data_IF_883247829784
#
_entry.id   IF_883247829784
#
_cell.length_a   1.000
_cell.length_b   1.000
_cell.length_c   1.000
_cell.angle_alpha   90.00
_cell.angle_beta   90.00
_cell.angle_gamma   90.00
#
_symmetry.space_group_name_H-M   'P 1'
#
loop_
_entity.id
_entity.type
_entity.pdbx_description
1 polymer ?
#
# COMPACT_ATOMS: atom_id res chain seq x y z
N UNK A 1 55.58 28.67 11.56
CA UNK A 1 53.75 28.18 10.36
C UNK A 1 52.96 27.01 11.61
N UNK A 2 52.23 27.72 12.59
CA UNK A 2 51.70 27.15 13.34
C UNK A 2 50.54 26.26 12.79
N UNK A 3 50.80 25.17 12.95
CA UNK A 3 49.95 23.91 12.33
C UNK A 3 48.31 23.81 13.28
N UNK A 4 47.69 24.32 13.09
CA UNK A 4 46.34 24.67 13.51
C UNK A 4 45.79 23.29 13.59
N UNK A 5 46.10 22.57 14.82
CA UNK A 5 45.05 21.44 15.78
C UNK A 5 44.14 21.40 14.63
N UNK A 6 43.42 20.27 13.71
CA UNK A 6 42.36 20.01 13.55
C UNK A 6 41.69 19.56 14.43
N UNK A 7 40.91 20.01 15.52
CA UNK A 7 40.28 18.80 16.54
C UNK A 7 39.03 18.11 15.70
N UNK A 8 39.09 16.86 16.16
CA UNK A 8 38.32 15.91 15.66
C UNK A 8 37.60 15.80 16.69
N UNK A 9 36.10 15.89 16.39
CA UNK A 9 34.69 15.65 17.22
C UNK A 9 34.84 14.16 17.14
N UNK A 10 34.79 13.06 18.31
CA UNK A 10 34.15 11.95 18.31
C UNK A 10 32.77 11.71 17.45
N UNK A 11 32.20 11.03 16.98
CA UNK A 11 30.83 11.02 16.18
C UNK A 11 29.38 11.08 17.18
N UNK A 12 29.82 10.40 18.20
CA UNK A 12 28.71 9.82 19.50
C UNK A 12 28.37 11.54 20.48
N UNK A 13 29.74 12.64 20.18
CA UNK A 13 29.73 14.14 20.74
C UNK A 13 28.64 15.11 19.61
N UNK A 14 28.32 15.01 18.36
CA UNK A 14 27.80 15.94 17.58
C UNK A 14 26.32 15.92 18.16
N UNK A 15 25.81 16.76 17.94
CA UNK A 15 24.02 17.23 17.90
C UNK A 15 23.55 16.01 17.66
N UNK A 16 22.80 15.75 18.04
CA UNK A 16 21.46 14.47 17.60
C UNK A 16 21.01 14.89 16.21
N UNK A 17 21.09 15.88 15.91
CA UNK A 17 20.50 16.44 14.52
C UNK A 17 21.10 16.34 12.99
N UNK A 18 22.46 16.27 13.77
CA UNK A 18 23.54 15.96 13.32
C UNK A 18 23.77 14.49 12.30
N UNK A 19 23.54 13.85 13.88
CA UNK A 19 23.81 12.53 13.75
C UNK A 19 22.87 11.51 12.89
N UNK A 20 21.56 12.45 13.21
CA UNK A 20 20.55 11.80 12.61
C UNK A 20 20.43 12.01 10.60
N UNK A 21 21.23 13.43 10.44
CA UNK A 21 21.14 13.53 9.09
C UNK A 21 22.60 12.74 8.44
N UNK A 22 23.41 12.51 9.28
CA UNK A 22 24.26 11.46 9.05
C UNK A 22 24.08 9.82 8.69
N UNK A 23 22.97 9.49 9.31
CA UNK A 23 22.35 8.04 9.23
C UNK A 23 21.61 7.99 8.17
N UNK A 24 20.80 9.45 7.47
CA UNK A 24 19.87 9.39 6.34
C UNK A 24 21.04 9.54 5.30
N UNK A 25 21.94 9.96 5.33
CA UNK A 25 23.13 10.06 4.26
C UNK A 25 23.85 8.95 3.90
N UNK A 26 24.39 8.43 5.15
CA UNK A 26 24.84 7.37 4.80
C UNK A 26 24.45 5.90 4.49
N UNK A 27 22.72 5.94 4.48
CA UNK A 27 21.98 5.00 4.32
C UNK A 27 21.64 5.33 2.44
N UNK A 28 22.07 4.29 1.57
CA UNK A 28 21.05 5.04 0.24
C UNK A 28 19.71 4.85 0.21
N UNK A 29 19.34 5.95 -0.23
CA UNK A 29 18.12 6.02 -1.14
C UNK A 29 17.69 4.91 -1.43
N UNK A 30 16.09 4.78 -0.93
CA UNK A 30 15.52 3.46 -0.88
C UNK A 30 14.52 3.80 -2.13
N UNK A 31 14.33 2.96 -3.44
CA UNK A 31 13.76 3.31 -4.53
C UNK A 31 12.71 2.20 -4.72
N UNK A 32 11.72 2.82 -3.90
CA UNK A 32 10.33 1.29 -3.75
C UNK A 32 9.62 1.54 -5.32
N UNK A 33 9.76 0.14 -5.60
CA UNK A 33 8.90 -0.15 -6.70
C UNK A 33 7.84 -0.80 -6.38
N UNK A 34 6.50 -0.28 -7.01
CA UNK A 34 5.10 -0.55 -7.76
C UNK A 34 5.09 -1.45 -8.39
N UNK A 35 4.55 -2.87 -7.95
CA UNK A 35 4.40 -4.17 -8.97
C UNK A 35 2.66 -4.48 -8.84
N UNK A 36 2.24 -3.91 -9.80
CA UNK A 36 0.55 -4.36 -9.97
C UNK A 36 0.25 -5.37 -10.31
N UNK A 37 -0.71 -6.28 -9.36
CA UNK A 37 -1.44 -7.88 -9.61
C UNK A 37 -3.10 -7.72 -10.48
N UNK A 38 -2.78 -8.43 -11.44
CA UNK A 38 -4.05 -8.18 -11.74
C UNK A 38 -4.39 -10.26 -12.00
N UNK A 39 -5.22 -10.38 -10.82
CA UNK A 39 -6.06 -11.64 -11.26
C UNK A 39 -7.03 -11.54 -12.25
N UNK A 40 -7.41 -10.96 -12.88
CA UNK A 40 -7.96 -11.44 -13.65
C UNK A 40 -7.66 -11.42 -15.41
N UNK A 41 -6.08 -11.24 -15.06
CA UNK A 41 -4.69 -11.51 -16.59
C UNK A 41 -4.44 -11.98 -16.44
N UNK A 42 -3.86 -13.23 -15.28
CA UNK A 42 -2.95 -14.44 -15.58
C UNK A 42 -3.64 -15.72 -15.81
N UNK A 43 -4.82 -15.16 -16.37
CA UNK A 43 -4.86 -16.46 -17.45
C UNK A 43 -3.86 -16.74 -19.05
N UNK A 44 -2.34 -16.31 -18.64
CA UNK A 44 -1.41 -16.12 -19.82
C UNK A 44 -1.76 -17.35 -20.95
N UNK A 45 -2.77 -18.38 -20.54
CA UNK A 45 -3.22 -19.49 -21.49
C UNK A 45 -4.12 -19.19 -22.46
N UNK A 46 -4.66 -17.99 -22.56
CA UNK A 46 -6.43 -17.32 -23.17
C UNK A 46 -5.86 -16.52 -24.69
N UNK A 47 -6.33 -17.34 -25.50
CA UNK A 47 -6.54 -17.02 -27.08
C UNK A 47 -6.46 -15.38 -27.47
N UNK A 48 -7.07 -14.83 -26.20
CA UNK A 48 -7.46 -13.42 -26.01
C UNK A 48 -5.59 -12.73 -25.61
N UNK A 49 -5.24 -13.26 -24.69
CA UNK A 49 -3.87 -13.00 -24.54
C UNK A 49 -2.43 -13.01 -25.14
N UNK A 50 -3.20 -14.47 -26.13
CA UNK A 50 -1.70 -14.31 -27.16
C UNK A 50 -2.23 -13.44 -28.22
N UNK A 51 -3.31 -12.67 -28.55
CA UNK A 51 -3.76 -11.86 -29.54
C UNK A 51 -3.43 -10.40 -29.02
N UNK A 52 -2.96 -10.47 -27.66
CA UNK A 52 -2.53 -9.56 -26.86
C UNK A 52 -0.86 -8.99 -27.25
N UNK A 53 -0.14 -9.93 -27.34
CA UNK A 53 0.99 -9.97 -27.67
C UNK A 53 1.38 -9.96 -28.86
N UNK A 54 0.41 -9.97 -29.57
CA UNK A 54 0.92 -9.90 -31.43
C UNK A 54 0.57 -8.78 -31.98
N UNK A 55 0.10 -7.74 -31.36
CA UNK A 55 0.02 -6.21 -31.90
C UNK A 55 0.86 -5.31 -31.29
N UNK A 56 1.77 -4.41 -31.93
CA UNK A 56 2.39 -3.35 -31.40
C UNK A 56 1.26 -2.24 -31.08
N UNK A 57 1.36 -2.11 -29.66
CA UNK A 57 0.40 -1.09 -29.51
C UNK A 57 1.30 0.08 -28.80
N UNK A 58 1.28 1.24 -28.75
CA UNK A 58 2.12 2.54 -28.91
C UNK A 58 2.47 2.59 -27.20
N UNK A 59 1.71 1.73 -26.19
CA UNK A 59 1.46 2.23 -24.50
C UNK A 59 0.83 0.64 -24.41
N UNK A 60 2.19 -0.04 -24.01
CA UNK A 60 1.35 -1.93 -23.85
C UNK A 60 0.60 -1.73 -22.45
N UNK A 61 1.65 -0.96 -21.46
CA UNK A 61 0.94 -0.75 -19.80
C UNK A 61 -0.17 -0.18 -19.70
N UNK A 62 -0.68 0.96 -20.63
CA UNK A 62 -1.95 1.64 -20.71
C UNK A 62 -3.28 0.96 -20.95
N UNK A 63 -3.11 -0.07 -21.84
CA UNK A 63 -4.32 -0.73 -22.60
C UNK A 63 -4.44 -2.08 -21.69
N UNK A 64 -3.38 -2.47 -21.08
CA UNK A 64 -3.30 -3.55 -20.13
C UNK A 64 -4.30 -3.29 -19.01
N UNK A 65 -3.69 -2.18 -18.57
CA UNK A 65 -4.87 -1.68 -17.43
C UNK A 65 -6.21 -1.15 -17.63
N UNK A 66 -6.53 -0.55 -18.92
CA UNK A 66 -7.87 -0.86 -19.76
C UNK A 66 -8.72 -1.57 -19.79
N UNK A 67 -8.26 -3.18 -20.36
CA UNK A 67 -8.25 -4.60 -20.32
C UNK A 67 -8.69 -5.25 -18.95
N UNK A 68 -7.65 -4.64 -18.01
CA UNK A 68 -8.39 -5.31 -16.55
C UNK A 68 -9.56 -4.39 -16.08
N UNK A 69 -9.62 -3.32 -15.89
CA UNK A 69 -10.15 -2.78 -15.35
C UNK A 69 -11.99 -3.26 -16.33
N UNK A 70 -11.84 -3.35 -17.31
CA UNK A 70 -13.28 -3.73 -18.30
C UNK A 70 -13.77 -5.20 -17.84
N UNK A 71 -12.87 -6.20 -17.80
CA UNK A 71 -12.88 -7.51 -17.12
C UNK A 71 -13.59 -7.08 -15.44
N UNK A 72 -12.74 -6.22 -14.73
CA UNK A 72 -13.10 -6.14 -13.52
C UNK A 72 -14.57 -5.57 -13.08
N UNK A 73 -15.07 -4.60 -14.13
CA UNK A 73 -16.06 -3.63 -14.01
C UNK A 73 -17.23 -4.60 -14.39
N UNK A 74 -16.78 -5.56 -15.26
CA UNK A 74 -17.57 -6.57 -15.50
C UNK A 74 -18.33 -7.67 -14.00
N UNK A 75 -17.31 -8.25 -13.33
CA UNK A 75 -17.36 -8.72 -12.41
C UNK A 75 -17.61 -8.44 -11.48
N UNK A 76 -17.92 -6.56 -10.89
CA UNK A 76 -18.18 -5.92 -10.38
C UNK A 76 -19.82 -5.57 -10.61
N UNK A 77 -20.27 -5.53 -12.02
CA UNK A 77 -21.86 -5.57 -12.45
C UNK A 77 -22.28 -6.86 -11.78
N UNK A 78 -21.36 -8.19 -11.84
CA UNK A 78 -22.05 -9.10 -11.78
C UNK A 78 -21.81 -9.57 -10.05
N UNK A 79 -21.94 -8.49 -9.01
CA UNK A 79 -21.76 -8.87 -7.71
C UNK A 79 -20.60 -9.36 -7.01
N UNK A 80 -19.21 -9.22 -7.49
CA UNK A 80 -17.50 -9.59 -7.18
C UNK A 80 -17.87 -8.80 -5.57
N UNK A 81 -17.91 -7.28 -5.43
CA UNK A 81 -18.14 -6.84 -4.27
C UNK A 81 -18.17 -6.69 -3.02
N UNK A 82 -19.29 -8.22 -3.17
CA UNK A 82 -19.84 -9.00 -1.77
C UNK A 82 -19.09 -9.54 -1.09
N UNK A 83 -17.58 -10.02 -2.17
CA UNK A 83 -16.35 -11.07 -1.78
C UNK A 83 -15.28 -10.34 -1.88
N UNK A 84 -14.90 -8.88 -2.12
CA UNK A 84 -13.80 -8.09 -1.69
C UNK A 84 -13.65 -7.37 -0.71
N UNK A 85 -12.72 -7.47 -0.35
CA UNK A 85 -12.12 -6.89 1.23
C UNK A 85 -10.97 -6.31 0.95
N UNK A 86 -10.98 -4.81 1.60
CA UNK A 86 -10.05 -4.10 1.62
C UNK A 86 -9.34 -4.20 2.41
N UNK A 87 -7.56 -3.88 2.05
CA UNK A 87 -6.14 -4.34 3.13
C UNK A 87 -5.99 -3.35 3.97
N UNK A 88 -5.66 -3.97 5.24
CA UNK A 88 -5.65 -2.62 6.19
C UNK A 88 -4.81 -1.85 5.81
N UNK A 89 -3.14 -2.19 5.25
CA UNK A 89 -2.28 -1.34 4.71
C UNK A 89 -2.48 -0.29 3.87
N UNK A 90 -4.18 -0.04 3.60
CA UNK A 90 -4.18 1.14 2.65
C UNK A 90 -4.38 2.16 3.51
N UNK A 91 -4.93 2.25 5.30
CA UNK A 91 -4.40 3.10 5.36
C UNK A 91 -3.26 3.90 5.66
N UNK A 92 -2.77 3.42 5.58
CA UNK A 92 -1.28 4.52 5.17
C UNK A 92 -1.14 5.14 4.40
N UNK A 93 -1.95 4.83 3.29
CA UNK A 93 -2.37 6.05 2.29
C UNK A 93 -3.92 6.90 2.35
N UNK A 94 -4.15 7.20 3.51
CA UNK A 94 -5.35 7.61 3.41
C UNK A 94 -5.38 8.52 3.82
N UNK A 95 -4.04 9.39 3.88
CA UNK A 95 -4.00 10.94 3.39
C UNK A 95 -4.35 11.35 1.95
N UNK A 96 -4.06 10.39 0.70
CA UNK A 96 -4.20 10.23 -0.85
C UNK A 96 -5.66 10.20 -1.06
N UNK A 97 -6.68 9.21 -0.37
CA UNK A 97 -7.56 8.45 -0.86
C UNK A 97 -9.12 9.25 -0.13
N UNK A 98 -8.76 9.63 1.03
CA UNK A 98 -9.66 10.56 2.01
C UNK A 98 -10.48 11.60 1.56
N UNK A 99 -9.83 12.38 0.70
CA UNK A 99 -10.05 13.65 -0.06
C UNK A 99 -11.13 13.04 -1.29
N UNK A 100 -11.10 11.85 -1.64
CA UNK A 100 -11.72 11.48 -2.47
C UNK A 100 -12.81 10.55 -2.53
N UNK A 101 -13.04 10.13 -1.33
CA UNK A 101 -14.14 9.21 -0.26
C UNK A 101 -14.69 10.66 0.54
N UNK A 102 -15.27 11.41 -0.11
CA UNK A 102 -16.15 12.72 0.34
C UNK A 102 -17.10 11.66 1.48
N UNK A 103 -17.10 12.68 2.85
CA UNK A 103 -18.39 12.00 3.75
C UNK A 103 -19.40 11.95 3.01
N UNK A 104 -20.04 10.83 3.11
CA UNK A 104 -21.35 10.25 2.59
C UNK A 104 -22.69 11.31 3.22
N UNK A 105 -23.04 12.00 2.21
CA UNK A 105 -24.37 12.63 2.82
C UNK A 105 -25.02 12.32 3.91
N UNK A 106 -25.15 10.79 3.54
CA UNK A 106 -25.29 9.90 5.33
C UNK A 106 -24.56 9.26 5.55
N UNK A 107 -24.32 9.56 6.66
CA UNK A 107 -23.49 8.19 7.05
C UNK A 107 -24.22 6.44 7.34
N UNK A 108 -23.70 6.21 6.44
CA UNK A 108 -24.34 4.65 6.14
C UNK A 108 -23.76 3.79 7.48
N UNK A 109 -23.83 4.08 8.75
CA UNK A 109 -23.03 3.55 9.83
C UNK A 109 -23.81 2.33 10.25
N UNK A 110 -24.06 1.51 8.84
CA UNK A 110 -24.36 0.57 10.10
C UNK A 110 -24.09 -0.61 10.97
N UNK A 111 -24.83 -0.30 12.11
CA UNK A 111 -23.79 -0.82 13.10
C UNK A 111 -24.09 -2.63 12.80
N UNK A 112 -23.03 -3.28 12.84
CA UNK A 112 -22.35 -4.62 12.70
C UNK A 112 -23.82 -5.42 13.71
N UNK A 113 -24.00 -6.34 13.28
CA UNK A 113 -25.45 -7.04 13.89
C UNK A 113 -24.72 -7.68 15.08
N UNK A 114 -23.17 -7.56 15.06
CA UNK A 114 -23.02 -7.87 16.49
C UNK A 114 -23.19 -7.33 17.50
N UNK A 115 -23.40 -6.02 17.42
CA UNK A 115 -23.50 -4.78 18.42
C UNK A 115 -25.42 -5.20 18.47
N UNK A 116 -26.34 -6.29 17.84
CA UNK A 116 -27.73 -6.76 18.44
C UNK A 116 -27.30 -8.02 18.87
N UNK A 117 -25.94 -8.16 19.44
CA UNK A 117 -26.10 -9.61 19.96
C UNK A 117 -25.94 -11.15 18.60
N UNK A 118 -26.35 -10.97 17.43
CA UNK A 118 -25.27 -11.61 16.20
C UNK A 118 -24.28 -12.23 16.54
N UNK A 119 -23.99 -13.02 16.51
CA UNK A 119 -22.80 -13.94 15.82
C UNK A 119 -22.41 -14.32 14.77
N UNK A 120 -21.76 -13.52 13.98
CA UNK A 120 -21.57 -14.08 12.75
C UNK A 120 -19.95 -14.95 12.72
N UNK A 121 -19.96 -16.47 12.19
CA UNK A 121 -18.91 -16.84 12.31
C UNK A 121 -17.39 -16.59 11.25
N UNK A 122 -18.83 -15.61 10.22
CA UNK A 122 -17.84 -14.88 9.53
C UNK A 122 -17.30 -13.32 9.49
N UNK A 123 -17.04 -13.43 11.26
CA UNK A 123 -16.83 -12.26 11.65
C UNK A 123 -15.44 -11.38 11.46
N UNK A 124 -15.46 -10.29 10.63
CA UNK A 124 -14.72 -9.53 10.05
C UNK A 124 -15.65 -7.99 10.20
N UNK A 125 -15.20 -6.59 10.36
CA UNK A 125 -15.36 -5.38 9.94
C UNK A 125 -15.83 -5.45 8.33
N UNK A 126 -16.61 -5.05 7.83
CA UNK A 126 -16.73 -5.14 5.84
C UNK A 126 -15.10 -3.67 5.72
N UNK A 127 -14.86 -3.06 6.60
CA UNK A 127 -13.33 -3.09 6.35
C UNK A 127 -12.42 -3.17 7.49
N UNK A 128 -11.16 -3.41 7.45
CA UNK A 128 -10.00 -4.59 8.67
C UNK A 128 -9.62 -3.03 9.70
N UNK A 129 -10.28 -1.38 9.49
CA UNK A 129 -9.77 -1.07 10.62
C UNK A 129 -10.77 0.05 11.42
N UNK A 130 -10.85 0.14 12.59
CA UNK A 130 -11.60 0.85 12.68
C UNK A 130 -12.06 2.45 12.34
N UNK A 131 -12.95 3.12 12.28
CA UNK A 131 -13.03 4.62 11.63
C UNK A 131 -12.64 5.19 12.52
N UNK A 132 -11.59 6.68 11.88
CA UNK A 132 -11.13 7.72 12.40
C UNK A 132 -11.17 8.94 11.70
N UNK A 133 -10.75 10.65 11.81
CA UNK A 133 -10.59 10.62 11.29
C UNK A 133 -9.95 11.21 10.06
N UNK A 134 -8.81 10.66 10.51
CA UNK A 134 -7.58 10.29 9.77
C UNK A 134 -8.04 8.93 8.47
N UNK A 135 -8.46 8.17 8.88
CA UNK A 135 -9.17 7.31 8.07
C UNK A 135 -10.43 6.73 8.23
N UNK A 136 -10.95 7.34 7.70
CA UNK A 136 -12.62 7.04 7.52
C UNK A 136 -12.98 5.89 6.94
N UNK A 137 -14.68 5.90 7.15
CA UNK A 137 -15.34 4.66 6.44
C UNK A 137 -15.03 4.42 5.07
N UNK A 138 -14.75 3.67 4.44
CA UNK A 138 -15.40 3.26 3.07
C UNK A 138 -16.53 2.53 2.73
N UNK A 139 -17.69 3.15 2.46
CA UNK A 139 -18.83 2.69 2.56
C UNK A 139 -18.75 1.67 1.01
N UNK A 140 -19.27 0.14 1.51
CA UNK A 140 -19.20 -0.48 -0.05
C UNK A 140 -20.19 -0.24 -1.25
N UNK A 141 -21.56 0.83 -0.91
CA UNK A 141 -22.18 0.86 -1.63
C UNK A 141 -21.70 2.28 -2.33
N UNK A 142 -21.11 3.13 -1.53
CA UNK A 142 -19.93 4.26 -2.20
C UNK A 142 -18.94 3.76 -3.50
N UNK A 143 -18.48 2.11 -2.76
CA UNK A 143 -17.72 2.24 -3.75
C UNK A 143 -18.27 1.04 -5.30
N UNK A 144 -19.58 0.89 -5.08
CA UNK A 144 -20.44 0.38 -6.65
C UNK A 144 -20.41 1.69 -7.41
N UNK A 145 -20.87 2.81 -6.72
CA UNK A 145 -21.25 3.74 -7.48
C UNK A 145 -20.42 4.34 -8.07
N UNK A 146 -18.96 4.20 -7.28
CA UNK A 146 -17.48 4.82 -7.85
C UNK A 146 -16.30 3.73 -8.69
N UNK A 147 -16.66 2.90 -9.56
CA UNK A 147 -15.83 2.13 -10.02
C UNK A 147 -14.72 2.36 -10.43
N UNK A 148 -14.11 3.33 -10.98
CA UNK A 148 -12.98 3.69 -11.38
C UNK A 148 -12.03 3.89 -9.63
N UNK A 149 -13.02 4.21 -8.55
CA UNK A 149 -11.80 4.29 -7.55
C UNK A 149 -11.99 2.67 -6.38
N UNK A 150 -13.17 2.30 -7.09
CA UNK A 150 -12.77 0.89 -6.09
C UNK A 150 -12.02 0.15 -7.20
N UNK A 151 -11.79 -0.07 -7.93
CA UNK A 151 -10.52 -0.73 -8.66
C UNK A 151 -9.47 0.03 -8.20
N UNK A 152 -8.99 1.15 -7.81
CA UNK A 152 -8.02 1.22 -7.40
C UNK A 152 -7.45 0.97 -6.02
N UNK A 153 -8.74 1.52 -5.48
CA UNK A 153 -8.37 0.27 -4.04
C UNK A 153 -8.48 -0.95 -3.51
N UNK A 154 -9.02 -1.58 -4.73
CA UNK A 154 -9.27 -3.03 -4.26
C UNK A 154 -7.96 -4.39 -5.52
N UNK A 155 -7.72 -3.56 -6.31
CA UNK A 155 -6.79 -4.32 -6.87
C UNK A 155 -5.21 -4.74 -6.33
N UNK A 156 -4.62 -5.74 -6.84
CA UNK A 156 -3.72 -6.16 -6.30
C UNK A 156 -2.32 -5.30 -6.31
N UNK A 157 -2.16 -4.75 -5.30
CA UNK A 157 -0.51 -4.05 -5.74
C UNK A 157 0.86 -4.53 -4.53
N UNK A 158 1.83 -4.93 -4.82
CA UNK A 158 2.98 -5.13 -4.41
C UNK A 158 3.93 -3.89 -3.97
N UNK A 159 4.61 -3.34 -3.02
CA UNK A 159 5.03 -2.67 -2.87
C UNK A 159 6.68 -3.79 -2.55
N UNK A 160 7.87 -3.26 -3.15
CA UNK A 160 9.42 -3.94 -3.01
C UNK A 160 9.95 -3.19 -3.32
N UNK A 161 11.22 -3.29 -2.72
CA UNK A 161 12.43 -2.44 -3.02
C UNK A 161 13.47 -3.02 -2.74
N UNK A 162 14.60 -3.20 -4.16
CA UNK A 162 15.56 -4.03 -4.18
C UNK A 162 16.90 -3.84 -3.32
N UNK A 163 16.71 -2.38 -2.85
CA UNK A 163 17.94 -1.56 -1.66
C UNK A 163 17.69 -2.63 -1.11
N UNK A 164 19.70 -3.09 -0.27
CA UNK A 164 19.52 -3.53 0.76
C UNK A 164 19.30 -3.08 2.17
N UNK A 165 19.29 -4.23 2.96
CA UNK A 165 18.88 -3.79 4.62
C UNK A 165 19.92 -3.25 4.86
N UNK A 166 19.95 -1.56 5.06
CA UNK A 166 20.83 -0.69 5.84
C UNK A 166 21.68 -1.45 7.10
N UNK A 167 23.04 -1.32 6.88
CA UNK A 167 24.04 -2.01 7.42
C UNK A 167 23.60 -1.16 9.66
N UNK A 168 23.49 -0.06 9.48
CA UNK A 168 23.35 1.08 10.05
C UNK A 168 21.38 0.59 10.81
N UNK A 169 20.73 -0.36 10.67
CA UNK A 169 19.48 -0.81 11.20
C UNK A 169 20.11 -1.84 12.41
N UNK A 170 21.47 -2.47 12.05
CA UNK A 170 21.59 -3.52 12.89
C UNK A 170 23.10 -2.60 13.78
N UNK A 171 23.62 -1.37 13.65
CA UNK A 171 24.52 -1.04 14.81
C UNK A 171 24.27 -0.55 15.94
N UNK A 172 23.61 0.82 16.05
CA UNK A 172 23.11 0.87 17.28
C UNK A 172 21.52 1.23 17.41
N UNK A 173 20.84 1.45 18.67
CA UNK A 173 19.46 1.71 18.81
C UNK A 173 19.33 3.48 18.36
N UNK A 174 19.95 3.98 18.28
CA UNK A 174 20.09 5.65 17.42
C UNK A 174 19.63 5.25 16.78
N UNK A 175 20.80 4.73 15.85
CA UNK A 175 20.20 4.41 14.17
C UNK A 175 19.38 3.95 13.62
N UNK A 176 19.15 2.94 14.13
CA UNK A 176 17.75 2.33 13.93
C UNK A 176 16.66 2.53 14.46
N UNK A 177 16.37 3.34 15.35
CA UNK A 177 15.28 4.24 15.41
C UNK A 177 15.23 5.32 14.42
N UNK A 178 15.91 6.13 13.95
CA UNK A 178 15.93 7.00 12.89
C UNK A 178 15.83 6.39 11.69
N UNK A 179 16.42 5.41 11.38
CA UNK A 179 15.69 4.86 10.53
C UNK A 179 14.92 4.02 10.31
N UNK A 180 13.83 3.46 11.26
CA UNK A 180 12.71 3.11 11.57
C UNK A 180 11.65 4.41 11.59
N UNK A 181 12.04 5.47 12.06
CA UNK A 181 11.00 6.57 11.87
C UNK A 181 10.66 7.43 10.64
N UNK A 182 11.95 6.93 9.65
CA UNK A 182 12.01 7.35 7.86
C UNK A 182 11.32 5.91 7.26
N UNK A 183 11.11 4.95 8.17
CA UNK A 183 10.25 3.74 7.16
C UNK A 183 11.08 2.58 6.62
N UNK A 184 12.53 2.56 7.18
CA UNK A 184 12.77 1.33 7.24
C UNK A 184 13.13 0.30 8.50
N UNK A 185 12.99 -0.73 7.89
CA UNK A 185 12.35 -1.93 8.64
C UNK A 185 13.79 -2.98 8.68
N UNK A 186 14.32 -3.78 10.09
CA UNK A 186 14.97 -4.49 10.45
C UNK A 186 14.45 -5.87 9.30
N UNK A 187 13.79 -6.67 8.59
CA UNK A 187 13.41 -7.23 7.89
C UNK A 187 12.73 -6.51 6.65
N UNK A 188 13.25 -6.91 5.61
CA UNK A 188 11.94 -6.97 4.43
C UNK A 188 10.56 -7.62 5.03
N UNK A 189 9.86 -6.69 5.43
CA UNK A 189 8.67 -7.04 5.60
C UNK A 189 7.75 -6.60 4.49
N UNK A 190 7.95 -6.48 3.72
CA UNK A 190 6.87 -6.60 2.64
C UNK A 190 6.98 -7.50 1.49
N UNK A 191 6.95 -8.47 1.55
CA UNK A 191 5.72 -8.66 0.75
C UNK A 191 4.39 -8.26 1.14
N UNK A 192 4.11 -7.34 0.82
CA UNK A 192 2.53 -6.85 0.76
C UNK A 192 2.19 -7.91 0.04
N UNK A 193 1.95 -8.77 0.09
CA UNK A 193 0.83 -10.22 -0.52
C UNK A 193 -0.27 -9.33 -0.16
N UNK A 194 -0.65 -8.68 -0.39
CA UNK A 194 -2.37 -8.14 -0.48
C UNK A 194 -3.15 -9.39 -0.75
N UNK A 195 -2.92 -10.49 -0.16
CA UNK A 195 -3.23 -11.86 0.15
C UNK A 195 -4.77 -11.49 -0.17
N UNK A 196 -5.80 -11.26 -0.67
CA UNK A 196 -6.93 -11.73 -1.02
C UNK A 196 -6.82 -12.95 -1.26
N UNK A 197 -7.15 -13.55 0.05
CA UNK A 197 -7.67 -15.25 -0.26
C UNK A 197 -9.48 -15.23 -0.71
N UNK A 198 -9.05 -15.38 -1.85
CA UNK A 198 -10.28 -16.63 -2.13
C UNK A 198 -10.59 -17.55 -1.08
N UNK A 199 -11.45 -17.35 -0.70
CA UNK A 199 -12.35 -18.54 0.62
C UNK A 199 -13.49 -19.30 -0.43
#
# INVERSE_FOLDING_TARGET
MESTKREFHPFPLLPIELRCEIYLLATPPRIVHLKEGFEFGDDHDSEEYEEFIREPKHDRERWKLTYVYDKWEEALKGGALLQAQLHPDITYFAHNWRIRIGVPARPCSQTLLEHWGFTSPRGGPLQPWPPSAETPEIPMRWLEDHPLIAFELLRKSYLYSEAPIPPLLHTCSESRQVLMDFGYQLAIRTTTTILLRRV
#
